data_IF_495236129638
#
_entry.id   IF_495236129638
#
_cell.length_a   1.000
_cell.length_b   1.000
_cell.length_c   1.000
_cell.angle_alpha   90.00
_cell.angle_beta   90.00
_cell.angle_gamma   90.00
#
_symmetry.space_group_name_H-M   'P 1'
#
loop_
_entity.id
_entity.type
_entity.pdbx_description
1 polymer ?
#
# COMPACT_ATOMS: atom_id res chain seq x y z
N UNK A 1 -25.92 29.33 77.07
CA UNK A 1 -25.13 29.84 75.72
C UNK A 1 -24.93 28.75 74.57
N UNK A 2 -25.05 28.49 73.21
CA UNK A 2 -25.12 27.53 72.78
C UNK A 2 -24.04 28.04 71.28
N UNK A 3 -22.96 27.45 71.39
CA UNK A 3 -21.90 27.47 70.21
C UNK A 3 -22.71 26.80 69.15
N UNK A 4 -22.41 27.69 67.70
CA UNK A 4 -22.78 27.46 66.27
C UNK A 4 -21.69 26.83 65.88
N UNK A 5 -21.83 25.43 65.71
CA UNK A 5 -21.37 24.79 64.77
C UNK A 5 -21.19 25.57 62.81
N UNK A 6 -20.40 25.95 62.22
CA UNK A 6 -20.46 25.91 61.01
C UNK A 6 -19.59 25.12 60.28
N UNK A 7 -20.84 24.94 59.52
CA UNK A 7 -20.40 23.80 58.46
C UNK A 7 -19.25 23.70 57.63
N UNK A 8 -18.07 23.52 57.20
CA UNK A 8 -17.29 23.51 56.33
C UNK A 8 -18.01 22.49 55.04
N UNK A 9 -18.65 23.46 53.77
CA UNK A 9 -19.33 22.89 53.01
C UNK A 9 -18.37 22.41 51.73
N UNK A 10 -17.68 21.09 51.59
CA UNK A 10 -16.78 20.62 50.66
C UNK A 10 -17.07 21.12 49.56
N UNK A 11 -16.69 21.91 49.13
CA UNK A 11 -16.38 21.94 47.12
C UNK A 11 -16.14 20.80 46.63
N UNK A 12 -17.17 19.96 46.10
CA UNK A 12 -16.56 18.73 45.45
C UNK A 12 -16.25 19.04 44.06
N UNK A 13 -15.01 19.45 44.05
CA UNK A 13 -14.15 19.43 42.69
C UNK A 13 -14.78 18.38 41.62
N UNK A 14 -15.05 18.79 40.64
CA UNK A 14 -15.00 18.13 39.00
C UNK A 14 -14.30 18.15 38.40
N UNK A 15 -12.91 17.34 39.04
CA UNK A 15 -12.15 17.23 38.13
C UNK A 15 -12.47 15.71 37.84
N UNK A 16 -13.04 14.54 37.79
CA UNK A 16 -13.42 13.65 37.69
C UNK A 16 -14.27 14.13 35.82
N UNK A 17 -14.84 14.82 35.57
CA UNK A 17 -15.38 14.95 33.91
C UNK A 17 -14.33 15.30 32.63
N UNK A 18 -13.29 16.13 33.39
CA UNK A 18 -11.93 16.45 32.29
C UNK A 18 -11.36 15.33 31.82
N UNK A 19 -11.20 14.62 32.29
CA UNK A 19 -10.36 13.21 31.73
C UNK A 19 -10.69 12.47 30.18
N UNK A 20 -12.52 12.66 30.52
CA UNK A 20 -13.10 11.60 29.25
C UNK A 20 -13.15 12.27 28.20
N UNK A 21 -12.52 13.31 27.86
CA UNK A 21 -12.38 14.34 26.02
C UNK A 21 -11.07 14.32 25.30
N UNK A 22 -10.19 13.43 26.32
CA UNK A 22 -8.84 13.05 25.52
C UNK A 22 -8.73 11.84 24.63
N UNK A 23 -9.72 11.13 24.58
CA UNK A 23 -9.14 10.08 23.96
C UNK A 23 -9.46 9.40 22.75
N UNK A 24 -10.21 10.34 21.92
CA UNK A 24 -10.93 10.31 20.77
C UNK A 24 -9.80 10.83 19.55
N UNK A 25 -9.30 11.45 19.23
CA UNK A 25 -7.73 11.70 18.67
C UNK A 25 -6.94 10.45 17.96
N UNK A 26 -8.15 9.53 17.93
CA UNK A 26 -7.02 7.97 17.14
C UNK A 26 -7.06 8.82 15.51
N UNK A 27 -5.74 9.27 15.06
CA UNK A 27 -5.39 9.20 14.34
C UNK A 27 -4.80 7.64 13.30
N UNK A 28 -5.41 8.07 12.61
CA UNK A 28 -5.49 6.41 11.71
C UNK A 28 -3.80 6.76 10.85
N UNK A 29 -2.90 6.63 11.87
CA UNK A 29 -1.79 6.61 11.32
C UNK A 29 -1.74 4.99 10.45
N UNK A 30 -1.67 4.91 8.83
CA UNK A 30 -1.52 3.96 8.04
C UNK A 30 0.13 3.19 9.00
N UNK A 31 0.25 2.08 9.01
CA UNK A 31 1.55 1.65 9.70
C UNK A 31 2.55 1.73 8.39
N UNK A 32 3.77 2.29 9.13
CA UNK A 32 4.86 2.55 8.11
C UNK A 32 5.26 1.48 7.69
N UNK A 33 5.17 0.20 7.79
CA UNK A 33 5.32 -1.11 6.90
C UNK A 33 4.95 -1.21 5.43
N UNK A 34 3.66 -0.90 5.62
CA UNK A 34 1.93 -0.58 3.84
C UNK A 34 3.18 0.69 3.10
N UNK A 35 3.56 1.49 4.01
CA UNK A 35 3.97 3.01 2.85
C UNK A 35 5.44 2.21 2.64
N UNK A 36 6.42 1.54 3.39
CA UNK A 36 7.51 1.24 3.14
C UNK A 36 7.48 0.21 1.60
N UNK A 37 6.57 -0.97 1.97
CA UNK A 37 6.38 -2.05 0.91
C UNK A 37 5.70 -1.26 -0.31
N UNK A 38 4.82 -0.18 -0.19
CA UNK A 38 4.77 0.10 -1.38
C UNK A 38 5.74 1.39 -2.12
N UNK A 39 6.71 2.20 -1.74
CA UNK A 39 7.78 2.43 -1.48
C UNK A 39 8.69 1.68 -2.79
N UNK A 40 9.22 0.25 -1.95
CA UNK A 40 9.76 -0.62 -2.32
C UNK A 40 9.39 -1.31 -3.68
N UNK A 41 7.88 -1.49 -3.93
CA UNK A 41 7.67 -2.07 -5.34
C UNK A 41 7.98 -1.34 -6.31
N UNK A 42 7.28 0.05 -6.01
CA UNK A 42 7.34 1.23 -6.69
C UNK A 42 8.81 1.64 -7.41
N UNK A 43 10.05 1.49 -6.14
CA UNK A 43 11.57 1.20 -6.84
C UNK A 43 11.98 0.06 -7.99
N UNK A 44 11.10 -0.91 -7.52
CA UNK A 44 11.62 -2.10 -8.28
C UNK A 44 10.89 -2.29 -9.90
N UNK A 45 9.44 -1.59 -9.87
CA UNK A 45 9.09 -1.60 -10.73
C UNK A 45 9.09 -0.57 -12.19
N UNK A 46 10.40 0.36 -11.38
CA UNK A 46 10.57 1.45 -12.38
C UNK A 46 11.13 0.94 -13.45
N UNK A 47 11.90 0.05 -13.48
CA UNK A 47 12.73 -0.23 -15.01
C UNK A 47 11.51 -0.72 -16.17
N UNK A 48 10.00 -1.32 -15.36
CA UNK A 48 9.14 -1.83 -16.00
C UNK A 48 8.64 -0.54 -16.97
N UNK A 49 8.64 0.59 -16.18
CA UNK A 49 7.95 1.81 -16.80
C UNK A 49 8.10 2.15 -18.23
N UNK A 50 9.04 2.22 -18.81
CA UNK A 50 9.47 2.29 -20.39
C UNK A 50 8.51 2.00 -21.21
N UNK A 51 8.06 0.36 -21.02
CA UNK A 51 7.18 -0.10 -22.06
C UNK A 51 5.88 -0.14 -21.28
N UNK A 52 5.78 -0.50 -20.00
CA UNK A 52 4.40 -0.77 -19.39
C UNK A 52 3.82 0.70 -18.88
N UNK A 53 4.65 1.76 -18.63
CA UNK A 53 3.93 3.14 -18.05
C UNK A 53 4.22 2.80 -16.88
N UNK A 54 4.41 3.77 -15.99
CA UNK A 54 4.07 3.89 -14.44
C UNK A 54 2.81 4.05 -14.03
N UNK A 55 1.86 4.27 -15.22
CA UNK A 55 0.29 3.89 -14.49
C UNK A 55 -0.16 2.71 -15.42
N UNK A 56 0.42 1.43 -15.32
CA UNK A 56 0.45 0.58 -15.80
C UNK A 56 -0.34 0.21 -17.07
N UNK A 57 -0.42 1.46 -18.24
CA UNK A 57 -0.84 1.28 -19.20
C UNK A 57 0.69 1.29 -20.49
N UNK A 58 0.75 0.82 -21.03
CA UNK A 58 1.59 0.41 -22.18
C UNK A 58 2.36 1.54 -23.01
N UNK A 59 3.03 2.05 -23.35
CA UNK A 59 3.85 2.87 -23.72
C UNK A 59 4.22 2.72 -25.03
N UNK A 60 4.17 1.41 -25.39
CA UNK A 60 5.11 0.65 -26.76
C UNK A 60 3.79 -0.14 -26.98
N UNK A 61 3.81 -0.50 -28.30
CA UNK A 61 2.28 -1.59 -29.12
C UNK A 61 2.52 -2.76 -28.66
N UNK A 62 3.36 -3.04 -28.28
CA UNK A 62 3.88 -4.93 -28.72
C UNK A 62 3.89 -4.82 -27.01
N UNK A 63 3.91 -3.67 -25.71
CA UNK A 63 3.60 -3.94 -24.12
C UNK A 63 1.84 -4.19 -24.08
N UNK A 64 1.70 -4.70 -23.23
CA UNK A 64 0.58 -5.10 -22.72
C UNK A 64 0.22 -4.02 -21.49
N UNK A 65 -1.15 -3.52 -21.35
CA UNK A 65 -1.17 -2.92 -19.59
C UNK A 65 -1.44 -3.98 -19.17
N UNK A 66 -1.05 -3.63 -17.63
CA UNK A 66 -0.57 -4.16 -16.19
C UNK A 66 -1.24 -3.29 -15.68
N UNK A 67 -1.99 -2.82 -15.09
CA UNK A 67 -2.28 -1.64 -14.20
C UNK A 67 -3.88 -2.52 -13.71
N UNK A 68 -4.12 -2.77 -12.75
CA UNK A 68 -4.90 -3.66 -11.56
C UNK A 68 -5.18 -5.19 -12.64
N UNK A 69 -4.02 -6.06 -13.00
CA UNK A 69 -3.48 -6.98 -13.42
C UNK A 69 -3.42 -7.87 -11.98
N UNK A 70 -4.04 -9.53 -12.37
CA UNK A 70 -4.05 -10.06 -11.27
C UNK A 70 -2.71 -10.46 -10.73
N UNK A 71 -2.41 -10.02 -9.20
CA UNK A 71 -1.01 -10.43 -8.66
C UNK A 71 -0.73 -11.57 -9.17
N UNK A 72 -1.33 -12.73 -8.75
CA UNK A 72 -0.26 -14.12 -9.11
C UNK A 72 -0.46 -14.61 -10.56
N UNK A 73 -0.86 -13.67 -11.46
CA UNK A 73 -0.79 -13.91 -12.85
C UNK A 73 0.57 -13.50 -13.39
N UNK A 74 0.93 -12.18 -12.55
CA UNK A 74 1.91 -11.38 -12.75
C UNK A 74 2.83 -12.33 -12.21
N UNK A 75 3.07 -13.03 -11.13
CA UNK A 75 4.34 -13.58 -10.53
C UNK A 75 4.37 -14.45 -11.15
N UNK A 76 3.17 -15.31 -11.69
CA UNK A 76 3.72 -16.23 -12.78
C UNK A 76 4.10 -16.17 -14.16
N UNK A 77 3.99 -15.13 -14.43
CA UNK A 77 4.19 -14.21 -15.96
C UNK A 77 6.13 -14.22 -15.84
N UNK A 78 6.46 -13.18 -15.03
CA UNK A 78 7.68 -13.22 -14.78
C UNK A 78 8.83 -14.52 -14.31
N UNK A 79 7.93 -15.36 -13.47
CA UNK A 79 8.65 -16.63 -13.43
C UNK A 79 9.00 -17.62 -14.75
N UNK A 80 7.80 -17.22 -15.68
CA UNK A 80 7.73 -18.58 -16.71
C UNK A 80 8.98 -17.54 -17.62
N UNK A 81 8.95 -16.49 -18.00
CA UNK A 81 10.01 -15.65 -18.61
C UNK A 81 11.55 -15.59 -18.23
N UNK A 82 11.71 -15.76 -16.75
CA UNK A 82 12.82 -15.82 -16.25
C UNK A 82 13.39 -17.11 -16.63
N UNK A 83 12.66 -18.67 -16.20
CA UNK A 83 12.62 -19.82 -16.44
C UNK A 83 12.47 -20.26 -17.99
N UNK A 84 12.36 -19.07 -18.82
CA UNK A 84 12.25 -19.73 -20.30
C UNK A 84 11.03 -20.99 -20.51
N UNK A 85 10.33 -21.18 -19.56
CA UNK A 85 8.57 -21.49 -19.89
C UNK A 85 7.99 -20.54 -20.70
N UNK A 86 8.03 -19.44 -20.92
CA UNK A 86 7.26 -18.87 -21.37
C UNK A 86 8.65 -17.40 -22.24
N UNK A 87 8.49 -17.62 -23.71
CA UNK A 87 9.45 -16.53 -24.80
C UNK A 87 9.10 -16.02 -24.64
N UNK A 88 9.84 -14.37 -24.72
CA UNK A 88 9.98 -13.10 -25.75
C UNK A 88 11.01 -12.49 -25.04
N UNK A 89 11.51 -11.83 -26.33
CA UNK A 89 13.19 -12.11 -26.20
C UNK A 89 13.19 -10.33 -25.05
N UNK A 90 12.19 -9.46 -25.09
CA UNK A 90 12.25 -8.43 -23.90
C UNK A 90 12.22 -8.83 -22.80
N UNK A 91 10.90 -9.53 -22.66
CA UNK A 91 10.31 -9.85 -21.30
C UNK A 91 11.34 -11.23 -20.59
N UNK A 92 11.91 -11.78 -21.18
CA UNK A 92 12.97 -13.30 -20.82
C UNK A 92 14.14 -12.39 -20.40
N UNK A 93 15.23 -11.33 -21.18
CA UNK A 93 15.83 -10.64 -21.21
C UNK A 93 15.88 -10.24 -19.43
N UNK A 94 14.75 -8.75 -19.38
CA UNK A 94 14.10 -8.17 -18.23
C UNK A 94 13.74 -9.24 -16.85
N UNK A 95 13.41 -10.29 -17.36
CA UNK A 95 13.16 -11.17 -16.15
C UNK A 95 14.51 -12.03 -15.59
N UNK A 96 15.39 -12.06 -16.34
CA UNK A 96 16.52 -13.52 -16.05
C UNK A 96 16.88 -12.87 -14.60
N UNK A 97 17.38 -11.66 -14.23
CA UNK A 97 17.96 -11.49 -12.95
C UNK A 97 16.88 -10.74 -11.92
N UNK A 98 15.57 -11.05 -12.02
CA UNK A 98 14.86 -10.94 -10.86
C UNK A 98 14.65 -12.25 -9.76
N UNK A 99 15.11 -11.79 -8.58
CA UNK A 99 14.88 -12.58 -7.61
C UNK A 99 13.31 -12.80 -7.50
N UNK A 100 12.85 -13.96 -6.66
CA UNK A 100 11.32 -14.17 -6.17
C UNK A 100 11.19 -12.94 -5.50
N UNK A 101 11.73 -12.07 -4.49
CA UNK A 101 11.16 -11.02 -3.49
C UNK A 101 11.09 -9.60 -4.84
N UNK A 102 12.08 -9.32 -5.83
CA UNK A 102 11.41 -8.07 -7.00
C UNK A 102 10.41 -9.28 -7.68
N UNK A 103 10.40 -10.17 -8.11
CA UNK A 103 9.18 -10.69 -8.51
C UNK A 103 7.45 -10.13 -7.94
N UNK A 104 8.07 -10.56 -6.81
CA UNK A 104 6.50 -9.87 -5.86
C UNK A 104 6.04 -8.53 -5.64
N UNK A 105 7.36 -7.85 -5.74
CA UNK A 105 7.63 -6.40 -5.92
C UNK A 105 6.73 -5.39 -7.25
N UNK A 106 7.18 -5.99 -8.12
CA UNK A 106 6.81 -5.61 -9.32
C UNK A 106 5.46 -5.88 -9.47
N UNK A 107 4.97 -7.50 -9.14
CA UNK A 107 3.22 -7.70 -9.25
C UNK A 107 2.22 -7.05 -8.26
N UNK A 108 3.23 -6.73 -6.71
CA UNK A 108 2.36 -5.48 -6.17
C UNK A 108 2.08 -4.68 -7.05
N UNK A 109 3.21 -3.87 -6.89
CA UNK A 109 2.99 -2.58 -7.62
C UNK A 109 2.20 -2.30 -8.74
N UNK A 110 1.96 -3.02 -9.72
CA UNK A 110 1.11 -3.15 -10.88
C UNK A 110 -0.09 -3.63 -10.79
N UNK A 111 -0.40 -4.61 -9.61
CA UNK A 111 -1.99 -5.23 -9.56
C UNK A 111 -2.31 -4.31 -8.45
N UNK A 112 -2.22 -3.51 -7.96
CA UNK A 112 -2.45 -2.02 -7.16
C UNK A 112 -2.59 -1.07 -7.45
N UNK A 113 -2.44 -0.83 -9.01
CA UNK A 113 -3.19 0.05 -9.75
C UNK A 113 -4.73 0.17 -10.13
N UNK A 114 -5.50 1.23 -9.47
CA UNK A 114 -6.64 1.30 -9.35
C UNK A 114 -7.11 1.13 -11.06
N UNK A 115 -7.97 0.39 -11.82
CA UNK A 115 -8.68 0.68 -12.90
C UNK A 115 -10.47 0.49 -12.68
N UNK A 116 -11.09 1.47 -13.14
CA UNK A 116 -12.36 1.59 -13.43
C UNK A 116 -12.51 1.83 -15.09
N UNK A 117 -13.57 0.31 -14.99
CA UNK A 117 -13.62 0.10 -16.55
C UNK A 117 -15.62 0.67 -16.65
N UNK A 118 -15.65 1.77 -17.56
CA UNK A 118 -16.40 2.34 -18.04
C UNK A 118 -17.20 1.24 -19.31
N UNK A 119 -18.63 1.20 -18.82
CA UNK A 119 -19.62 -0.06 -19.96
C UNK A 119 -19.57 1.19 -21.17
N UNK A 120 -19.42 -0.18 -22.16
CA UNK A 120 -19.56 0.42 -23.37
C UNK A 120 -21.62 1.40 -23.40
#
# INVERSE_FOLDING_TARGET
MPARFTGCRMRRSNIALRWLTALLLGAAVGSPAIAAELAGSREKAAQCFVCHGADGLAKVPDAPNLAGQNGAYLVKALKDYRSGKRENEVMSMMAKNLSDQDINLVASYFSNISVTVKAP
#
